data_IF_283521779287
#
_entry.id   IF_283521779287
#
_cell.length_a   1.000
_cell.length_b   1.000
_cell.length_c   1.000
_cell.angle_alpha   90.00
_cell.angle_beta   90.00
_cell.angle_gamma   90.00
#
_symmetry.space_group_name_H-M   'P 1'
#
loop_
_entity.id
_entity.type
_entity.pdbx_description
1 polymer ?
#
# COMPACT_ATOMS: atom_id res chain seq x y z
N UNK A 1 11.74 -23.64 18.15
CA UNK A 1 11.64 -23.10 16.50
C UNK A 1 12.01 -21.61 17.06
N UNK A 2 13.61 -21.32 16.66
CA UNK A 2 13.88 -19.93 17.11
C UNK A 2 13.22 -19.29 15.83
N UNK A 3 12.45 -18.29 15.75
CA UNK A 3 11.77 -17.96 14.87
C UNK A 3 13.00 -16.61 14.12
N UNK A 4 13.57 -17.17 12.65
CA UNK A 4 14.78 -16.09 12.45
C UNK A 4 14.50 -15.00 12.12
N UNK A 5 14.79 -14.04 12.69
CA UNK A 5 14.29 -12.74 12.74
C UNK A 5 14.79 -11.75 10.83
N UNK A 6 14.22 -11.48 10.19
CA UNK A 6 14.13 -10.80 8.89
C UNK A 6 15.27 -9.62 9.22
N UNK A 7 15.67 -9.91 8.01
CA UNK A 7 16.99 -8.70 8.28
C UNK A 7 16.32 -7.01 8.17
N UNK A 8 16.78 -6.19 8.60
CA UNK A 8 16.35 -4.92 8.66
C UNK A 8 16.10 -4.31 7.41
N UNK A 9 16.72 -4.49 6.38
CA UNK A 9 16.68 -3.71 5.38
C UNK A 9 15.13 -4.37 4.24
N UNK A 10 14.83 -5.24 4.94
CA UNK A 10 13.23 -5.82 4.58
C UNK A 10 12.17 -5.76 5.45
N UNK A 11 12.59 -5.22 6.94
CA UNK A 11 11.38 -4.79 7.68
C UNK A 11 10.57 -3.20 7.09
N UNK A 12 11.00 -2.19 6.32
CA UNK A 12 10.30 -1.74 6.10
C UNK A 12 9.47 -1.46 4.42
N UNK A 13 9.93 -2.20 3.66
CA UNK A 13 9.46 -2.69 2.53
C UNK A 13 7.92 -3.88 3.09
N UNK A 14 8.45 -4.49 3.69
CA UNK A 14 7.57 -5.83 4.74
C UNK A 14 6.27 -5.23 5.12
N UNK A 15 6.55 -4.15 6.34
CA UNK A 15 5.89 -3.27 7.10
C UNK A 15 4.99 -2.09 6.15
N UNK A 16 5.61 -1.79 5.29
CA UNK A 16 4.46 -1.00 3.99
C UNK A 16 3.42 -1.60 3.45
N UNK A 17 4.26 -3.01 2.94
CA UNK A 17 2.91 -4.23 2.53
C UNK A 17 2.17 -4.37 2.87
N UNK A 18 2.34 -4.86 4.18
CA UNK A 18 1.19 -5.26 5.45
C UNK A 18 0.35 -3.58 5.73
N UNK A 19 0.65 -2.72 6.32
CA UNK A 19 -0.16 -1.68 6.80
C UNK A 19 -0.54 -0.49 5.94
N UNK A 20 -0.25 -0.76 4.52
CA UNK A 20 -0.84 0.35 3.28
C UNK A 20 -1.67 -0.47 2.74
N UNK A 21 -2.14 -1.94 2.57
CA UNK A 21 -3.86 -2.40 2.45
C UNK A 21 -4.56 -2.61 3.61
N UNK A 22 -3.95 -2.76 4.20
CA UNK A 22 -4.56 -2.74 5.70
C UNK A 22 -5.51 -1.29 6.24
N UNK A 23 -4.54 -0.14 6.09
CA UNK A 23 -5.24 1.23 5.93
C UNK A 23 -6.24 1.68 4.75
N UNK A 24 -5.59 0.65 3.95
CA UNK A 24 -6.49 1.90 2.63
C UNK A 24 -8.22 0.87 2.58
N UNK A 25 -7.82 -0.46 2.57
CA UNK A 25 -9.27 -1.24 2.22
C UNK A 25 -9.73 -1.06 3.46
N UNK A 26 -9.00 -1.06 4.56
CA UNK A 26 -9.99 -1.01 5.83
C UNK A 26 -10.90 -0.14 6.76
N UNK A 27 -10.02 1.45 6.31
CA UNK A 27 -10.33 2.72 6.21
C UNK A 27 -11.95 3.27 5.06
N UNK A 28 -11.18 1.96 4.02
CA UNK A 28 -12.61 2.63 2.81
C UNK A 28 -14.13 1.49 2.69
N UNK A 29 -13.36 0.51 3.77
CA UNK A 29 -14.74 -0.33 4.32
C UNK A 29 -15.61 0.06 4.97
N UNK A 30 -14.68 0.64 6.47
CA UNK A 30 -15.47 1.23 7.86
C UNK A 30 -16.50 2.74 6.88
N UNK A 31 -15.90 3.17 6.14
CA UNK A 31 -16.58 4.42 5.43
C UNK A 31 -17.63 4.26 4.71
N UNK A 32 -17.21 2.76 3.82
CA UNK A 32 -18.77 2.58 2.75
C UNK A 32 -19.46 2.26 4.32
N UNK A 33 -19.31 1.16 5.01
CA UNK A 33 -20.45 0.50 6.09
C UNK A 33 -20.81 1.63 6.60
N UNK A 34 -20.29 2.63 6.96
CA UNK A 34 -20.90 4.05 8.24
C UNK A 34 -21.93 4.73 7.05
N UNK A 35 -21.53 4.83 6.14
CA UNK A 35 -22.30 5.46 5.00
C UNK A 35 -23.37 4.71 4.49
N UNK A 36 -23.70 3.65 4.54
CA UNK A 36 -24.20 2.47 4.13
C UNK A 36 -25.83 3.01 4.41
N UNK A 37 -26.94 3.61 3.22
CA UNK A 37 -28.15 3.59 3.60
C UNK A 37 -28.86 2.07 3.61
N UNK A 38 -30.18 1.89 4.96
CA UNK A 38 -30.72 0.98 5.34
C UNK A 38 -31.26 0.06 4.21
N UNK A 39 -30.32 -1.10 3.96
CA UNK A 39 -31.08 -1.86 2.96
C UNK A 39 -30.05 -2.12 1.44
N UNK A 40 -28.44 -1.00 1.62
CA UNK A 40 -28.23 -1.00 0.62
C UNK A 40 -27.11 -2.50 0.53
N UNK A 41 -26.59 -2.75 -0.28
CA UNK A 41 -25.23 -3.66 -0.61
C UNK A 41 -23.94 -3.18 -0.27
N UNK A 42 -23.44 -3.72 0.49
CA UNK A 42 -22.07 -3.47 1.39
C UNK A 42 -21.47 -3.67 0.35
N UNK A 43 -21.32 -4.96 -0.66
CA UNK A 43 -20.41 -4.98 -1.46
C UNK A 43 -20.17 -4.12 -2.69
N UNK A 44 -21.26 -4.14 -3.33
CA UNK A 44 -21.51 -2.55 -4.28
C UNK A 44 -20.99 -1.54 -3.88
N UNK A 45 -21.23 -0.95 -2.61
CA UNK A 45 -20.82 0.55 -2.13
C UNK A 45 -19.10 0.07 -1.87
N UNK A 46 -19.01 -1.12 -1.19
CA UNK A 46 -17.08 -0.83 -1.22
C UNK A 46 -16.32 -1.22 -2.45
N UNK A 47 -16.81 -1.80 -3.38
CA UNK A 47 -16.35 -2.12 -4.76
C UNK A 47 -16.27 -1.25 -5.63
N UNK A 48 -17.51 -0.18 -5.44
CA UNK A 48 -17.41 1.24 -5.98
C UNK A 48 -16.59 2.32 -5.73
N UNK A 49 -16.20 1.84 -4.17
CA UNK A 49 -14.73 3.15 -3.66
C UNK A 49 -13.32 2.57 -3.75
N UNK A 50 -13.57 1.04 -4.22
CA UNK A 50 -12.49 0.25 -4.47
C UNK A 50 -12.01 0.93 -5.62
N UNK A 51 -13.50 0.91 -7.01
CA UNK A 51 -13.05 1.41 -8.42
C UNK A 51 -12.30 2.74 -8.58
N UNK A 52 -12.83 3.41 -7.72
CA UNK A 52 -12.58 4.91 -7.71
C UNK A 52 -11.28 5.34 -7.30
N UNK A 53 -10.87 4.42 -6.56
CA UNK A 53 -9.24 4.73 -5.41
C UNK A 53 -8.21 3.79 -6.61
N UNK A 54 -8.30 2.82 -6.84
CA UNK A 54 -7.18 1.64 -7.74
C UNK A 54 -6.72 2.45 -8.51
N UNK A 55 -7.36 2.94 -9.66
CA UNK A 55 -6.78 3.77 -10.74
C UNK A 55 -6.01 4.53 -10.73
N UNK A 56 -6.12 5.84 -10.04
CA UNK A 56 -5.11 6.92 -9.24
C UNK A 56 -4.20 6.05 -8.75
N UNK A 57 -4.11 5.33 -7.73
CA UNK A 57 -3.24 4.71 -6.85
C UNK A 57 -2.36 4.50 -7.51
N UNK A 58 -2.69 3.15 -8.94
CA UNK A 58 -1.93 2.33 -9.86
C UNK A 58 -0.75 3.66 -10.62
N UNK A 59 -1.59 4.67 -11.14
CA UNK A 59 -0.85 5.89 -11.63
C UNK A 59 0.40 6.35 -11.00
N UNK A 60 -0.02 6.85 -9.65
CA UNK A 60 0.46 7.27 -8.55
C UNK A 60 1.88 6.62 -8.45
N UNK A 61 1.49 4.66 -8.25
CA UNK A 61 2.60 3.73 -8.05
C UNK A 61 3.51 3.99 -9.16
N UNK A 62 2.93 3.91 -10.42
CA UNK A 62 3.81 3.78 -11.76
C UNK A 62 4.85 4.90 -11.78
N UNK A 63 4.69 6.22 -11.20
CA UNK A 63 5.26 7.66 -11.06
C UNK A 63 6.21 7.65 -9.61
N UNK A 64 6.01 6.85 -8.39
CA UNK A 64 6.40 6.52 -7.40
C UNK A 64 7.58 6.02 -7.08
N UNK A 65 7.01 4.65 -7.79
CA UNK A 65 8.12 3.53 -8.02
C UNK A 65 9.86 3.76 -8.99
N UNK A 66 9.54 4.00 -10.15
CA UNK A 66 10.58 4.59 -10.61
C UNK A 66 11.66 6.04 -9.83
N UNK A 67 10.81 6.59 -9.17
CA UNK A 67 11.40 7.86 -8.27
C UNK A 67 11.95 7.22 -7.38
N UNK A 68 11.28 6.18 -6.46
CA UNK A 68 12.21 5.76 -5.32
C UNK A 68 13.43 5.67 -5.56
N UNK A 69 13.26 4.64 -6.71
CA UNK A 69 14.23 3.40 -7.04
C UNK A 69 15.28 4.25 -7.73
N UNK A 70 15.43 5.64 -8.89
CA UNK A 70 16.59 6.76 -8.62
C UNK A 70 16.71 6.82 -7.19
N UNK A 71 16.28 7.45 -6.37
CA UNK A 71 16.47 7.98 -5.39
C UNK A 71 17.30 7.16 -4.22
N UNK A 72 16.88 6.16 -4.03
CA UNK A 72 16.95 5.34 -3.42
C UNK A 72 18.44 4.60 -4.09
N UNK A 73 19.14 4.23 -5.22
CA UNK A 73 20.12 3.78 -6.17
C UNK A 73 21.28 5.09 -6.27
N UNK A 74 20.44 6.36 -6.07
CA UNK A 74 21.75 7.47 -6.26
C UNK A 74 21.89 8.13 -5.01
N UNK A 75 21.08 8.25 -4.01
CA UNK A 75 21.16 9.20 -2.80
C UNK A 75 21.31 8.32 -1.45
N UNK A 76 20.88 7.37 -1.18
CA UNK A 76 20.58 6.55 -0.30
C UNK A 76 21.68 4.59 -0.29
N UNK A 77 22.02 4.30 -1.22
CA UNK A 77 22.82 3.13 -1.70
C UNK A 77 24.44 3.84 -1.91
N UNK A 78 25.51 4.05 -1.58
CA UNK A 78 26.43 4.25 -2.10
C UNK A 78 26.77 3.40 -2.86
N UNK A 79 27.61 3.30 -4.13
CA UNK A 79 27.96 2.72 -5.03
C UNK A 79 28.94 1.28 -5.06
N UNK A 80 27.83 0.33 -4.73
CA UNK A 80 28.91 -1.02 -4.70
C UNK A 80 30.80 -0.73 -5.22
N UNK A 81 31.28 -0.84 -3.92
CA UNK A 81 32.87 -0.68 -4.30
C UNK A 81 33.15 -1.54 -4.77
N UNK A 82 34.03 -1.91 -6.28
CA UNK A 82 34.85 -2.52 -7.06
C UNK A 82 36.19 -3.13 -6.50
#
# INVERSE_FOLDING_TARGET
MTMKKFDRKYQYPLMMSMVLPTMLLGMSGIMAFRNLPVGADFFSAWGGAIAQVVPPALLLLAVVAPIVRLFVTKVLLKPEQA
#
